data_IF_189509209229
#
_entry.id   IF_189509209229
#
_cell.length_a   1.000
_cell.length_b   1.000
_cell.length_c   1.000
_cell.angle_alpha   90.00
_cell.angle_beta   90.00
_cell.angle_gamma   90.00
#
_symmetry.space_group_name_H-M   'P 1'
#
loop_
_entity.id
_entity.type
_entity.pdbx_description
1 polymer ?
#
# COMPACT_ATOMS: atom_id res chain seq x y z
N UNK A 1 29.49 3.45 -11.91
CA UNK A 1 28.31 4.02 -12.70
C UNK A 1 28.22 5.25 -12.79
N UNK A 2 28.63 5.99 -13.65
CA UNK A 2 29.00 7.64 -13.31
C UNK A 2 27.02 7.39 -13.28
N UNK A 3 26.78 8.68 -12.00
CA UNK A 3 25.38 9.35 -12.22
C UNK A 3 24.92 10.45 -13.24
N UNK A 4 24.71 9.79 -14.15
CA UNK A 4 23.95 10.87 -14.63
C UNK A 4 23.27 11.84 -14.47
N UNK A 5 23.11 13.12 -13.97
CA UNK A 5 21.88 14.25 -13.26
C UNK A 5 20.82 13.98 -14.00
N UNK A 6 19.88 13.94 -13.16
CA UNK A 6 18.50 13.89 -13.45
C UNK A 6 18.04 14.98 -14.74
N UNK A 7 17.05 14.37 -15.70
CA UNK A 7 17.13 15.73 -16.30
C UNK A 7 16.31 16.81 -15.80
N UNK A 8 16.80 17.95 -16.21
CA UNK A 8 15.83 19.48 -15.60
C UNK A 8 14.35 20.05 -16.33
N UNK A 9 13.71 20.70 -15.88
CA UNK A 9 12.54 20.72 -16.46
C UNK A 9 12.91 21.38 -17.90
N UNK A 10 14.11 22.52 -17.86
CA UNK A 10 14.29 22.78 -19.16
C UNK A 10 14.96 22.03 -20.23
N UNK A 11 15.48 21.57 -19.71
CA UNK A 11 15.73 20.16 -20.88
C UNK A 11 14.71 19.15 -21.19
N UNK A 12 13.00 19.04 -20.48
CA UNK A 12 12.42 18.11 -20.91
C UNK A 12 11.72 19.06 -22.53
N UNK A 13 11.72 20.81 -21.44
CA UNK A 13 11.12 21.62 -22.59
C UNK A 13 11.33 21.35 -23.70
N UNK A 14 12.86 21.30 -24.02
CA UNK A 14 13.56 21.96 -25.28
C UNK A 14 13.26 19.84 -25.94
N UNK A 15 13.34 19.19 -25.22
CA UNK A 15 12.45 17.78 -26.45
C UNK A 15 11.43 17.58 -26.24
N UNK A 16 10.25 18.46 -25.51
CA UNK A 16 9.10 18.70 -26.08
C UNK A 16 8.94 19.19 -27.84
N UNK A 17 9.50 20.28 -27.37
CA UNK A 17 9.87 21.40 -28.31
C UNK A 17 10.07 20.88 -29.76
N UNK A 18 11.56 19.93 -29.71
CA UNK A 18 11.86 19.21 -30.74
C UNK A 18 10.88 18.34 -31.23
N UNK A 19 10.24 17.60 -30.27
CA UNK A 19 9.33 16.52 -30.77
C UNK A 19 7.85 17.18 -31.59
N UNK A 20 7.80 18.21 -31.00
CA UNK A 20 6.34 19.02 -31.71
C UNK A 20 6.60 19.20 -33.18
N UNK A 21 7.96 20.07 -33.13
CA UNK A 21 8.50 20.38 -34.74
C UNK A 21 8.67 19.32 -35.66
N UNK A 22 9.52 17.81 -35.23
CA UNK A 22 9.44 16.87 -35.71
C UNK A 22 9.46 15.72 -35.24
N UNK A 23 7.61 14.89 -35.05
CA UNK A 23 7.52 13.92 -34.33
C UNK A 23 8.24 12.31 -34.93
N UNK A 24 9.05 12.19 -33.96
CA UNK A 24 10.05 10.87 -34.95
C UNK A 24 9.88 9.47 -33.57
N UNK A 25 9.61 8.24 -34.28
CA UNK A 25 9.80 7.43 -33.01
C UNK A 25 10.99 7.36 -32.24
N UNK A 26 12.73 7.57 -32.74
CA UNK A 26 13.22 7.88 -31.37
C UNK A 26 13.68 8.78 -30.78
N UNK A 27 12.90 10.10 -30.72
CA UNK A 27 12.80 11.54 -29.82
C UNK A 27 11.33 11.07 -29.35
N UNK A 28 10.38 10.22 -29.42
CA UNK A 28 9.59 9.49 -28.65
C UNK A 28 10.21 9.06 -27.51
N UNK A 29 10.98 8.21 -27.76
CA UNK A 29 12.07 7.58 -26.76
C UNK A 29 12.80 8.03 -26.11
N UNK A 30 13.39 9.33 -26.72
CA UNK A 30 14.07 9.75 -25.62
C UNK A 30 13.32 10.87 -24.58
N UNK A 31 12.35 11.17 -25.24
CA UNK A 31 11.15 12.25 -24.38
C UNK A 31 10.82 11.65 -23.06
N UNK A 32 9.85 9.86 -23.36
CA UNK A 32 9.27 8.89 -22.60
C UNK A 32 10.30 8.93 -21.86
N UNK A 33 11.79 8.88 -22.05
CA UNK A 33 12.64 8.25 -20.83
C UNK A 33 13.24 9.36 -20.03
N UNK A 34 13.23 10.51 -20.87
CA UNK A 34 13.33 11.98 -19.95
C UNK A 34 12.39 12.37 -19.01
N UNK A 35 11.01 12.36 -19.25
CA UNK A 35 10.15 12.34 -18.65
C UNK A 35 9.97 11.41 -17.24
N UNK A 36 10.07 10.00 -17.24
CA UNK A 36 9.83 8.53 -16.49
C UNK A 36 11.15 9.07 -15.49
N UNK A 37 12.42 9.63 -16.06
CA UNK A 37 13.61 10.16 -14.65
C UNK A 37 13.68 11.09 -13.78
N UNK A 38 12.77 12.04 -14.90
CA UNK A 38 12.16 13.46 -14.42
C UNK A 38 11.40 12.95 -13.22
N UNK A 39 10.07 13.14 -13.53
CA UNK A 39 9.10 12.32 -12.57
C UNK A 39 9.80 11.14 -11.32
N UNK A 40 10.46 10.54 -11.38
CA UNK A 40 11.35 9.13 -10.88
C UNK A 40 11.75 10.26 -9.57
N UNK A 41 12.75 10.99 -10.11
CA UNK A 41 13.52 12.24 -9.23
C UNK A 41 12.67 13.13 -8.31
N UNK A 42 11.90 13.68 -8.94
CA UNK A 42 10.63 14.18 -8.52
C UNK A 42 9.73 13.94 -7.22
N UNK A 43 9.49 12.64 -7.27
CA UNK A 43 8.85 12.03 -6.48
C UNK A 43 9.76 11.86 -5.48
N UNK A 44 11.40 11.19 -5.94
CA UNK A 44 11.98 10.99 -4.75
C UNK A 44 12.44 12.04 -3.73
N UNK A 45 12.55 13.41 -4.48
CA UNK A 45 12.77 14.29 -3.87
C UNK A 45 11.63 15.36 -2.71
N UNK A 46 10.46 14.60 -3.31
CA UNK A 46 9.32 14.95 -2.32
C UNK A 46 8.81 13.84 -1.37
N UNK A 47 8.63 12.68 -2.25
CA UNK A 47 9.03 11.44 -0.69
C UNK A 47 9.48 11.77 0.52
N UNK A 48 8.40 11.65 1.27
CA UNK A 48 8.34 12.17 2.90
C UNK A 48 8.33 13.87 3.22
N UNK A 49 8.14 14.99 2.64
CA UNK A 49 8.30 15.80 2.83
C UNK A 49 6.42 16.63 2.88
N UNK A 50 5.83 16.13 2.61
CA UNK A 50 4.59 15.75 2.84
C UNK A 50 3.87 15.15 4.18
N UNK A 51 4.55 13.78 4.46
CA UNK A 51 4.31 13.03 5.31
C UNK A 51 4.49 13.72 6.68
N UNK A 52 2.74 14.04 7.37
CA UNK A 52 3.24 14.32 8.47
C UNK A 52 4.22 13.29 9.46
N UNK A 53 4.76 14.46 10.31
CA UNK A 53 5.73 13.49 11.24
C UNK A 53 5.43 12.69 11.72
N UNK A 54 5.85 11.67 12.21
CA UNK A 54 5.85 10.25 12.15
C UNK A 54 5.50 10.76 13.88
N UNK A 55 4.51 10.76 14.30
CA UNK A 55 4.25 10.73 15.31
C UNK A 55 5.34 9.69 16.28
N UNK A 56 5.76 10.32 17.48
CA UNK A 56 6.52 9.54 18.66
C UNK A 56 5.65 8.25 18.91
N UNK A 57 6.74 7.00 18.90
CA UNK A 57 5.84 6.05 19.13
C UNK A 57 5.15 6.06 20.80
N UNK A 58 3.90 6.20 20.38
CA UNK A 58 2.82 6.65 21.69
C UNK A 58 3.34 5.68 22.73
N UNK A 59 3.51 5.69 23.46
CA UNK A 59 3.82 4.40 24.79
C UNK A 59 2.62 3.94 24.73
N UNK A 60 2.55 2.68 24.11
CA UNK A 60 1.54 1.78 24.42
C UNK A 60 0.99 1.83 25.88
N UNK A 61 -0.18 2.46 26.22
CA UNK A 61 -0.49 2.76 27.36
C UNK A 61 -1.78 1.68 27.51
N UNK A 62 -1.10 0.59 28.58
CA UNK A 62 -1.75 -0.68 28.90
C UNK A 62 -2.73 -1.29 29.35
N UNK A 63 -3.82 -0.08 28.33
CA UNK A 63 -4.77 -0.68 29.23
C UNK A 63 -6.47 0.19 28.35
N UNK A 64 -6.24 0.29 27.01
CA UNK A 64 -7.34 1.11 26.43
C UNK A 64 -7.89 -0.42 24.72
N UNK A 65 -8.97 -1.28 25.43
CA UNK A 65 -9.40 -2.09 24.47
C UNK A 65 -9.76 -1.31 23.51
N UNK A 66 -9.30 -1.63 22.21
CA UNK A 66 -9.97 -0.90 21.12
C UNK A 66 -11.11 -0.78 20.65
N UNK A 67 -11.34 0.68 20.32
CA UNK A 67 -12.88 1.00 20.50
C UNK A 67 -13.25 -0.14 19.07
N UNK A 68 -14.86 -1.03 19.77
CA UNK A 68 -15.31 -2.02 19.07
C UNK A 68 -15.88 -1.90 17.86
N UNK A 69 -15.91 -2.22 16.42
CA UNK A 69 -16.55 -1.93 15.25
C UNK A 69 -17.89 -1.63 15.32
N UNK A 70 -18.64 -0.27 14.85
CA UNK A 70 -19.56 0.12 15.00
C UNK A 70 -20.75 -0.37 14.01
N UNK A 71 -20.72 -1.31 14.19
CA UNK A 71 -21.43 -2.44 12.69
C UNK A 71 -21.68 -3.86 13.11
N UNK A 72 -22.93 -4.45 12.91
CA UNK A 72 -23.33 -5.41 13.04
C UNK A 72 -22.14 -6.52 12.50
N UNK A 73 -21.74 -7.20 12.78
CA UNK A 73 -21.03 -8.87 12.44
C UNK A 73 -21.70 -10.00 12.81
N UNK A 74 -21.52 -10.85 11.49
CA UNK A 74 -22.68 -11.97 11.50
C UNK A 74 -21.65 -12.77 12.23
N UNK A 75 -22.26 -13.95 13.46
CA UNK A 75 -21.69 -14.95 14.25
C UNK A 75 -20.76 -15.89 12.93
N UNK A 76 -21.03 -15.82 11.58
CA UNK A 76 -20.12 -16.54 10.49
C UNK A 76 -19.38 -16.21 10.25
N UNK A 77 -18.68 -14.69 10.24
CA UNK A 77 -17.75 -13.51 10.03
C UNK A 77 -16.95 -13.45 11.26
N UNK A 78 -17.46 -13.91 12.17
CA UNK A 78 -17.28 -13.20 13.81
C UNK A 78 -15.80 -14.91 14.27
N UNK A 79 -16.36 -16.34 13.50
CA UNK A 79 -15.90 -17.95 13.61
C UNK A 79 -14.53 -17.37 12.49
N UNK A 80 -14.60 -16.73 11.25
CA UNK A 80 -14.10 -16.52 10.45
C UNK A 80 -12.53 -15.86 11.06
N UNK A 81 -13.14 -14.42 11.63
CA UNK A 81 -11.91 -13.68 12.15
C UNK A 81 -11.26 -14.68 13.60
N UNK A 82 -12.21 -14.85 14.31
CA UNK A 82 -11.22 -16.21 15.13
C UNK A 82 -10.62 -17.44 15.22
N UNK A 83 -10.76 -18.41 13.82
CA UNK A 83 -9.75 -18.95 13.37
C UNK A 83 -8.39 -18.23 12.87
N UNK A 84 -8.83 -16.91 12.73
CA UNK A 84 -7.26 -16.53 11.81
C UNK A 84 -6.50 -15.74 12.93
N UNK A 85 -7.23 -15.50 14.36
CA UNK A 85 -6.39 -15.41 15.16
C UNK A 85 -5.55 -16.86 16.09
N UNK A 86 -6.44 -17.49 15.55
CA UNK A 86 -6.00 -18.55 16.02
C UNK A 86 -4.39 -19.08 15.55
N UNK A 87 -4.58 -18.55 14.45
CA UNK A 87 -3.07 -18.50 13.24
C UNK A 87 -3.16 -19.60 12.03
N UNK A 88 -4.50 -19.16 11.56
CA UNK A 88 -5.12 -20.00 10.33
C UNK A 88 -4.81 -18.29 9.36
N UNK A 89 -4.02 -18.36 8.35
CA UNK A 89 -3.71 -17.20 7.30
C UNK A 89 -4.02 -18.05 5.99
N UNK A 90 -5.71 -17.12 5.73
CA UNK A 90 -6.14 -17.73 4.64
C UNK A 90 -6.13 -16.71 3.46
N UNK A 91 -6.58 -17.44 2.19
CA UNK A 91 -6.05 -16.56 1.03
C UNK A 91 -7.85 -16.06 0.89
N UNK A 92 -7.76 -14.91 -0.12
CA UNK A 92 -9.39 -14.76 -0.86
C UNK A 92 -10.13 -16.09 -1.25
N UNK A 93 -9.28 -16.71 -1.61
CA UNK A 93 -10.11 -18.05 -2.50
C UNK A 93 -10.70 -18.87 -1.25
N UNK A 94 -10.40 -18.68 -0.24
CA UNK A 94 -10.67 -19.55 0.96
C UNK A 94 -11.89 -18.83 2.04
N UNK A 95 -12.12 -17.66 1.72
CA UNK A 95 -13.30 -16.98 1.79
C UNK A 95 -14.04 -16.10 1.31
N UNK A 96 -15.22 -16.96 1.52
CA UNK A 96 -16.05 -16.32 -0.09
C UNK A 96 -16.41 -14.69 0.03
N UNK A 97 -16.39 -14.51 1.27
CA UNK A 97 -16.96 -12.71 1.53
C UNK A 97 -15.69 -11.63 2.08
N UNK A 98 -14.45 -12.10 1.68
CA UNK A 98 -13.30 -11.73 2.01
C UNK A 98 -13.37 -10.37 1.61
N UNK A 99 -13.94 -9.61 0.49
CA UNK A 99 -13.89 -8.43 0.23
C UNK A 99 -14.67 -7.34 0.82
N UNK A 100 -15.87 -8.12 1.88
CA UNK A 100 -16.53 -7.64 2.90
C UNK A 100 -15.71 -7.09 4.31
N UNK A 101 -15.06 -8.15 4.45
CA UNK A 101 -13.61 -7.95 5.79
C UNK A 101 -12.75 -6.87 5.30
N UNK A 102 -12.24 -6.50 4.24
CA UNK A 102 -11.30 -5.59 3.53
C UNK A 102 -11.49 -4.65 3.51
N UNK A 103 -12.84 -4.70 2.99
CA UNK A 103 -13.74 -2.90 3.17
C UNK A 103 -13.81 -2.27 4.34
N UNK A 104 -14.09 -3.21 5.60
CA UNK A 104 -14.46 -2.83 6.71
C UNK A 104 -13.31 -2.92 7.63
N UNK A 105 -12.09 -2.72 6.77
CA UNK A 105 -10.58 -3.01 7.59
C UNK A 105 -10.48 -3.98 8.66
N UNK A 106 -11.25 -4.73 8.45
CA UNK A 106 -10.93 -5.87 9.72
C UNK A 106 -10.14 -7.17 9.37
N UNK A 107 -9.91 -6.98 8.48
CA UNK A 107 -8.31 -7.41 7.39
C UNK A 107 -7.55 -7.35 6.41
N UNK A 108 -6.53 -7.16 6.36
CA UNK A 108 -5.49 -6.56 5.43
C UNK A 108 -5.05 -7.52 4.09
N UNK A 109 -5.01 -7.84 3.05
CA UNK A 109 -4.09 -8.44 1.95
C UNK A 109 -2.86 -8.14 2.16
N UNK A 110 -1.93 -9.64 2.42
CA UNK A 110 -0.84 -8.82 2.17
C UNK A 110 0.16 -10.42 1.40
N UNK A 111 1.63 -9.78 0.69
CA UNK A 111 2.16 -10.77 0.08
C UNK A 111 2.43 -12.13 0.68
N UNK A 112 2.60 -13.12 -0.15
CA UNK A 112 2.44 -14.08 0.48
C UNK A 112 4.20 -13.97 1.02
N UNK A 113 4.39 -14.57 2.33
CA UNK A 113 5.71 -14.42 2.98
C UNK A 113 6.53 -15.65 2.35
N UNK A 114 6.05 -16.65 1.57
CA UNK A 114 6.84 -17.46 0.79
C UNK A 114 7.16 -16.75 -0.60
N UNK A 115 6.89 -15.65 -0.59
CA UNK A 115 7.54 -14.62 -1.96
C UNK A 115 6.83 -15.21 -3.25
N UNK A 116 6.09 -16.14 -3.39
CA UNK A 116 5.28 -17.05 -4.61
C UNK A 116 4.23 -17.24 -4.22
N UNK A 117 3.06 -17.32 -4.62
CA UNK A 117 1.65 -17.74 -4.36
C UNK A 117 0.88 -16.63 -4.46
N UNK A 118 -0.52 -17.17 -4.20
CA UNK A 118 -1.48 -15.76 -3.88
C UNK A 118 -1.30 -15.17 -2.70
N UNK A 119 -2.03 -13.84 -2.83
CA UNK A 119 -1.77 -13.18 -1.55
C UNK A 119 -2.66 -13.79 0.06
N UNK A 120 -2.02 -13.53 0.97
CA UNK A 120 -2.27 -13.79 2.30
C UNK A 120 -3.54 -12.64 3.04
N UNK A 121 -4.33 -13.27 3.63
CA UNK A 121 -4.95 -12.12 4.53
C UNK A 121 -4.16 -12.18 5.77
N UNK A 122 -4.13 -10.94 6.78
CA UNK A 122 -4.26 -10.95 7.99
C UNK A 122 -4.82 -10.15 8.86
N UNK A 123 -4.99 -10.40 10.03
CA UNK A 123 -6.48 -9.58 11.14
C UNK A 123 -5.68 -8.32 11.31
N UNK A 124 -6.25 -7.16 10.34
CA UNK A 124 -6.24 -5.74 11.37
C UNK A 124 -6.60 -5.12 12.19
N UNK A 125 -6.58 -4.34 13.10
CA UNK A 125 -6.52 -3.72 14.23
C UNK A 125 -7.99 -3.81 14.51
N UNK A 126 -8.89 -2.99 13.45
CA UNK A 126 -10.24 -3.51 13.67
C UNK A 126 -10.66 -4.82 14.29
N UNK A 127 -10.24 -6.10 13.07
CA UNK A 127 -10.33 -7.31 13.19
C UNK A 127 -9.89 -8.11 14.89
N UNK A 128 -9.13 -7.54 14.90
CA UNK A 128 -8.48 -7.79 16.97
C UNK A 128 -9.61 -6.90 17.62
N UNK A 129 -9.75 -5.89 17.51
CA UNK A 129 -10.85 -5.41 18.22
C UNK A 129 -12.53 -6.18 18.15
N UNK A 130 -12.83 -6.76 17.30
CA UNK A 130 -14.14 -7.30 16.72
C UNK A 130 -14.36 -8.15 17.90
N UNK A 131 -13.35 -9.12 17.90
CA UNK A 131 -12.81 -10.07 18.92
C UNK A 131 -12.72 -9.90 20.21
N UNK A 132 -12.48 -8.48 20.41
CA UNK A 132 -12.21 -7.91 21.62
C UNK A 132 -10.62 -8.90 22.01
N UNK A 133 -9.80 -9.01 21.46
CA UNK A 133 -8.57 -9.57 21.48
C UNK A 133 -7.05 -8.42 20.85
N UNK A 134 -6.05 -8.19 21.39
CA UNK A 134 -4.78 -7.61 20.38
C UNK A 134 -4.19 -8.88 19.83
N UNK A 135 -3.25 -7.81 19.00
CA UNK A 135 -2.16 -9.32 18.12
C UNK A 135 -1.49 -9.30 18.99
N UNK A 136 -1.13 -11.13 18.93
CA UNK A 136 -0.36 -11.56 19.67
C UNK A 136 0.83 -11.36 19.45
#
# INVERSE_FOLDING_TARGET
>A
MPETPPPSAESLHALLDRYLRCPSEPLRGELNQALTAFQTAWIHARAGLDAPPAAPPAPTAPNRTPPKPKFPIAAADLAVLERMAEGWVPTAAEVPRWVWFENRELVTMEPNPAGSGPEVMRLAAAGWAALGRRPG
#
